data_IF_542252884412
#
_entry.id   IF_542252884412
#
_cell.length_a   1.000
_cell.length_b   1.000
_cell.length_c   1.000
_cell.angle_alpha   90.00
_cell.angle_beta   90.00
_cell.angle_gamma   90.00
#
_symmetry.space_group_name_H-M   'P 1'
#
loop_
_entity.id
_entity.type
_entity.pdbx_description
1 polymer ?
#
# COMPACT_ATOMS: atom_id res chain seq x y z
N UNK A 1 -21.37 -34.71 11.93
CA UNK A 1 -20.33 -33.64 12.73
C UNK A 1 -20.34 -32.51 11.45
N UNK A 2 -20.72 -31.30 11.77
CA UNK A 2 -21.01 -30.53 10.86
C UNK A 2 -19.53 -29.69 10.66
N UNK A 3 -19.23 -29.43 9.74
CA UNK A 3 -17.83 -28.87 8.76
C UNK A 3 -18.27 -27.28 8.81
N UNK A 4 -18.10 -26.27 10.06
CA UNK A 4 -17.96 -24.38 9.42
C UNK A 4 -17.79 -24.22 8.14
N UNK A 5 -18.25 -23.27 7.68
CA UNK A 5 -17.55 -23.10 6.33
C UNK A 5 -16.63 -21.32 7.12
N UNK A 6 -15.34 -21.67 6.29
CA UNK A 6 -14.31 -20.53 6.97
C UNK A 6 -14.56 -19.39 5.49
N UNK A 7 -15.63 -18.59 5.89
CA UNK A 7 -15.39 -17.07 4.81
C UNK A 7 -13.97 -16.52 5.38
N UNK A 8 -13.17 -16.41 4.77
CA UNK A 8 -11.80 -15.79 4.39
C UNK A 8 -12.55 -14.58 3.06
N UNK A 9 -12.64 -13.34 3.69
CA UNK A 9 -12.59 -12.15 2.59
C UNK A 9 -11.14 -11.68 2.20
N UNK A 10 -10.59 -12.32 1.53
CA UNK A 10 -9.28 -12.49 0.60
C UNK A 10 -9.75 -11.74 -0.68
N UNK A 11 -9.76 -10.87 -1.21
CA UNK A 11 -9.55 -10.75 -2.69
C UNK A 11 -8.80 -11.90 -3.64
N UNK A 12 -9.90 -12.59 -4.29
CA UNK A 12 -9.91 -14.10 -4.96
C UNK A 12 -8.43 -13.02 -6.30
N UNK A 13 -7.52 -14.19 -6.09
CA UNK A 13 -6.55 -13.84 -7.36
C UNK A 13 -6.84 -13.07 -8.91
N UNK A 14 -5.88 -11.24 -8.67
CA UNK A 14 -5.75 -10.84 -10.00
C UNK A 14 -4.84 -11.80 -10.79
N UNK A 15 -5.56 -12.66 -11.86
CA UNK A 15 -4.53 -13.14 -12.50
C UNK A 15 -4.14 -12.56 -13.72
N UNK A 16 -2.86 -11.54 -13.82
CA UNK A 16 -2.84 -11.18 -15.24
C UNK A 16 -1.91 -12.09 -15.89
N UNK A 17 -2.59 -12.54 -17.18
CA UNK A 17 -1.71 -13.28 -17.86
C UNK A 17 -1.82 -12.77 -19.51
N UNK A 18 -0.37 -12.69 -20.40
CA UNK A 18 -0.11 -12.68 -21.43
C UNK A 18 -1.48 -13.33 -22.44
N UNK A 19 -1.22 -12.16 -24.01
CA UNK A 19 -1.34 -12.99 -24.68
C UNK A 19 -0.49 -14.15 -25.69
N UNK A 20 -0.33 -15.09 -26.09
CA UNK A 20 1.03 -15.95 -25.97
C UNK A 20 1.76 -15.21 -27.30
N UNK A 21 2.95 -15.18 -27.05
CA UNK A 21 3.65 -14.80 -28.34
C UNK A 21 4.23 -15.54 -29.35
N UNK A 22 3.96 -17.09 -28.96
CA UNK A 22 4.16 -18.08 -29.66
C UNK A 22 2.88 -19.23 -29.60
N UNK A 23 2.77 -19.96 -30.56
CA UNK A 23 2.13 -21.05 -30.51
C UNK A 23 2.45 -22.19 -29.35
N UNK A 24 1.55 -22.29 -28.75
CA UNK A 24 1.89 -23.90 -27.41
C UNK A 24 2.89 -24.83 -28.51
N UNK A 25 3.88 -25.32 -27.69
CA UNK A 25 5.06 -26.03 -28.54
C UNK A 25 4.06 -28.00 -28.50
N UNK A 26 3.49 -28.18 -28.07
CA UNK A 26 3.30 -29.24 -26.87
C UNK A 26 2.02 -29.57 -26.44
N UNK A 27 1.20 -29.12 -26.49
CA UNK A 27 -0.42 -29.40 -25.70
C UNK A 27 -0.26 -29.52 -24.38
N UNK A 28 0.75 -28.10 -23.72
CA UNK A 28 0.76 -28.46 -22.46
C UNK A 28 -0.48 -27.73 -21.98
N UNK A 29 -0.96 -28.08 -20.64
CA UNK A 29 -2.21 -27.39 -20.09
C UNK A 29 -1.51 -26.00 -19.74
N UNK A 30 -2.27 -24.61 -20.05
CA UNK A 30 -2.24 -23.62 -19.82
C UNK A 30 -2.39 -23.55 -18.38
N UNK A 31 -3.68 -24.15 -17.25
CA UNK A 31 -4.07 -24.18 -15.91
C UNK A 31 -3.01 -25.68 -15.40
N UNK A 32 -2.02 -25.59 -14.53
CA UNK A 32 -1.53 -26.58 -13.89
C UNK A 32 -2.12 -26.92 -12.35
N UNK A 33 -2.43 -27.83 -11.60
CA UNK A 33 -3.43 -28.02 -10.42
C UNK A 33 -2.02 -28.79 -9.35
N UNK A 34 -1.17 -27.13 -8.65
CA UNK A 34 -0.43 -28.08 -7.55
C UNK A 34 -0.93 -28.19 -6.62
N UNK A 35 -0.08 -28.59 -5.42
CA UNK A 35 -0.38 -28.58 -3.85
C UNK A 35 -1.06 -27.26 -3.55
N UNK A 36 -0.56 -26.21 -3.77
CA UNK A 36 -1.23 -24.93 -2.96
C UNK A 36 -2.31 -24.50 -4.22
N UNK A 37 -2.95 -24.82 -4.55
CA UNK A 37 -4.23 -24.89 -5.74
C UNK A 37 -3.59 -24.48 -7.12
N UNK A 38 -4.63 -24.18 -8.33
CA UNK A 38 -4.27 -23.88 -9.66
C UNK A 38 -3.13 -22.88 -9.64
N UNK A 39 -2.60 -23.06 -11.35
CA UNK A 39 -1.43 -21.71 -11.09
C UNK A 39 -1.55 -21.84 -13.17
N UNK A 40 -2.13 -20.74 -13.69
CA UNK A 40 -1.82 -20.42 -14.61
C UNK A 40 -0.53 -19.62 -15.29
N UNK A 41 0.38 -20.50 -16.08
CA UNK A 41 1.20 -20.30 -17.28
C UNK A 41 0.49 -19.04 -17.54
N UNK A 42 1.51 -17.77 -17.42
CA UNK A 42 1.30 -16.97 -18.41
C UNK A 42 1.87 -17.08 -19.71
N UNK A 43 3.02 -17.46 -20.43
CA UNK A 43 3.50 -17.90 -21.18
C UNK A 43 2.26 -18.71 -22.56
N UNK A 44 2.18 -19.80 -21.78
CA UNK A 44 0.91 -20.78 -22.58
C UNK A 44 -0.60 -20.06 -22.43
N UNK A 45 -1.09 -19.33 -21.84
CA UNK A 45 -2.26 -18.70 -21.90
C UNK A 45 -2.37 -17.93 -23.01
N UNK A 46 -3.91 -18.39 -23.29
CA UNK A 46 -4.00 -17.36 -24.58
C UNK A 46 -4.72 -16.41 -24.91
N UNK A 47 -5.22 -15.73 -23.31
CA UNK A 47 -5.96 -14.58 -23.11
C UNK A 47 -7.25 -15.09 -23.31
N UNK A 48 -7.95 -16.28 -23.68
CA UNK A 48 -9.30 -16.32 -23.88
C UNK A 48 -10.46 -15.76 -22.76
N UNK A 49 -10.07 -16.10 -21.77
CA UNK A 49 -11.05 -16.05 -21.00
C UNK A 49 -12.05 -17.09 -20.36
N UNK A 50 -11.47 -18.03 -21.47
CA UNK A 50 -12.55 -19.48 -21.23
C UNK A 50 -12.27 -20.04 -19.46
N UNK A 51 -11.22 -19.56 -18.67
CA UNK A 51 -11.35 -20.42 -17.78
C UNK A 51 -11.83 -19.37 -16.46
N UNK A 52 -12.05 -17.69 -16.68
CA UNK A 52 -13.16 -17.23 -15.80
C UNK A 52 -14.09 -17.46 -15.78
N UNK A 53 -14.66 -17.51 -17.07
CA UNK A 53 -16.30 -17.88 -17.08
C UNK A 53 -17.12 -19.73 -16.75
N UNK A 54 -15.67 -20.43 -16.78
CA UNK A 54 -16.02 -21.90 -16.46
C UNK A 54 -15.86 -21.55 -14.68
N UNK A 55 -15.02 -20.56 -14.29
CA UNK A 55 -15.13 -20.15 -12.46
C UNK A 55 -16.16 -20.59 -12.11
N UNK A 56 -16.96 -20.88 -10.99
CA UNK A 56 -17.57 -20.68 -10.57
C UNK A 56 -17.92 -20.09 -9.28
N UNK A 57 -16.26 -19.59 -8.96
CA UNK A 57 -16.24 -18.57 -7.36
C UNK A 57 -15.64 -17.52 -8.40
N UNK A 58 -15.70 -17.29 -9.52
CA UNK A 58 -15.16 -16.04 -10.12
C UNK A 58 -14.07 -15.83 -9.48
N UNK A 59 -13.17 -16.79 -9.27
CA UNK A 59 -11.85 -16.98 -8.97
C UNK A 59 -10.69 -16.53 -9.87
N UNK A 60 -10.76 -16.66 -11.33
CA UNK A 60 -9.62 -16.33 -11.95
C UNK A 60 -10.22 -15.32 -12.74
N UNK A 61 -9.46 -14.05 -12.35
CA UNK A 61 -9.07 -13.05 -13.98
C UNK A 61 -8.42 -13.19 -14.88
N UNK A 62 -8.35 -12.90 -16.13
CA UNK A 62 -6.97 -12.69 -17.21
C UNK A 62 -7.48 -11.54 -17.78
N UNK A 63 -6.12 -10.56 -17.46
CA UNK A 63 -6.45 -9.25 -18.04
C UNK A 63 -5.33 -9.94 -19.08
N UNK A 64 -4.98 -9.02 -20.23
CA UNK A 64 -3.87 -8.89 -21.36
C UNK A 64 -3.23 -7.69 -21.21
N UNK A 65 -2.17 -8.01 -20.73
CA UNK A 65 -1.95 -6.03 -20.49
C UNK A 65 -0.65 -6.27 -22.34
N UNK A 66 -0.55 -4.32 -22.59
CA UNK A 66 0.47 -4.25 -23.36
C UNK A 66 2.01 -4.46 -22.81
N UNK A 67 2.92 -4.63 -23.66
CA UNK A 67 4.10 -5.22 -23.13
C UNK A 67 4.86 -4.00 -22.87
N UNK A 68 4.57 -3.00 -22.63
CA UNK A 68 5.39 -1.66 -22.36
C UNK A 68 4.99 -1.61 -21.03
N UNK A 69 3.66 -2.11 -20.33
CA UNK A 69 3.78 -2.52 -19.16
C UNK A 69 4.46 -3.37 -18.32
N UNK A 70 4.67 -4.57 -18.80
CA UNK A 70 5.72 -5.46 -18.25
C UNK A 70 7.01 -4.84 -18.14
N UNK A 71 7.77 -3.97 -18.83
CA UNK A 71 8.80 -3.26 -18.87
C UNK A 71 8.97 -2.19 -17.12
N UNK A 72 7.54 -1.99 -16.54
CA UNK A 72 7.54 -0.83 -15.87
C UNK A 72 7.00 -1.55 -14.67
N UNK A 73 7.45 -2.68 -14.57
CA UNK A 73 6.79 -3.90 -13.22
C UNK A 73 7.80 -3.73 -11.91
N UNK A 74 6.84 -3.35 -10.98
CA UNK A 74 7.98 -2.58 -9.34
C UNK A 74 7.65 -3.75 -8.79
N UNK A 75 6.24 -4.19 -8.15
CA UNK A 75 6.26 -5.26 -7.71
C UNK A 75 5.17 -6.59 -8.04
N UNK A 76 5.48 -7.62 -7.18
CA UNK A 76 4.70 -8.88 -7.53
C UNK A 76 4.28 -9.62 -5.94
N UNK A 77 3.70 -9.80 -5.56
CA UNK A 77 3.43 -10.80 -4.51
C UNK A 77 3.28 -11.95 -4.67
N UNK A 78 3.95 -12.66 -5.81
CA UNK A 78 3.78 -13.87 -5.78
C UNK A 78 3.49 -14.93 -7.16
N UNK A 79 3.56 -15.91 -7.25
CA UNK A 79 2.85 -16.36 -8.71
C UNK A 79 1.71 -16.33 -8.92
N UNK A 80 1.39 -15.90 -10.02
CA UNK A 80 -0.34 -14.99 -10.62
C UNK A 80 -0.78 -14.55 -9.61
N UNK A 81 0.13 -13.64 -8.51
CA UNK A 81 -0.14 -12.72 -7.27
C UNK A 81 -0.42 -11.16 -7.93
N UNK A 82 -0.92 -10.07 -7.51
CA UNK A 82 -1.35 -8.83 -7.68
C UNK A 82 -0.15 -7.94 -7.92
N UNK A 83 0.12 -7.49 -9.21
CA UNK A 83 1.86 -6.75 -9.79
C UNK A 83 0.81 -5.24 -9.29
N UNK A 84 2.18 -4.44 -9.33
CA UNK A 84 1.66 -3.05 -9.28
C UNK A 84 3.08 -2.98 -10.33
N UNK A 85 2.86 -2.15 -11.43
CA UNK A 85 3.36 -1.11 -12.77
C UNK A 85 3.27 0.54 -12.23
N UNK A 86 4.64 0.69 -12.15
CA UNK A 86 4.90 2.20 -12.04
C UNK A 86 4.89 2.28 -10.67
N UNK A 87 5.53 3.52 -10.45
CA UNK A 87 5.13 4.55 -8.99
C UNK A 87 5.21 5.83 -9.02
N UNK A 88 3.89 6.63 -8.62
CA UNK A 88 4.25 8.14 -8.10
C UNK A 88 5.36 8.62 -7.96
N UNK A 89 5.69 9.95 -8.42
CA UNK A 89 6.99 10.75 -8.25
C UNK A 89 7.01 11.94 -7.26
N UNK A 90 7.18 11.39 -5.99
CA UNK A 90 7.32 13.02 -5.00
C UNK A 90 7.64 13.93 -5.30
N UNK A 91 7.10 14.94 -5.25
CA UNK A 91 7.37 16.41 -5.53
C UNK A 91 7.17 17.28 -4.31
N UNK A 92 8.43 17.96 -3.81
CA UNK A 92 9.18 19.04 -2.68
C UNK A 92 7.87 19.88 -2.58
N UNK A 93 7.18 20.23 -1.56
CA UNK A 93 6.25 21.41 -1.68
C UNK A 93 5.17 21.43 -2.39
N UNK A 94 4.79 20.33 -2.36
CA UNK A 94 3.33 19.69 -2.85
C UNK A 94 2.68 18.61 -2.29
N UNK A 95 1.28 18.70 -2.92
CA UNK A 95 0.49 17.21 -2.20
C UNK A 95 -0.09 16.54 -3.88
N UNK A 96 0.78 15.25 -3.46
CA UNK A 96 0.32 14.18 -4.68
C UNK A 96 -0.89 13.63 -3.87
N UNK A 97 -2.30 13.60 -4.81
CA UNK A 97 -3.39 12.83 -4.49
C UNK A 97 -2.99 11.49 -5.83
N UNK A 98 -3.22 10.51 -4.82
CA UNK A 98 -3.18 8.88 -5.41
C UNK A 98 -4.69 8.46 -5.39
N UNK A 99 -5.48 8.57 -6.08
CA UNK A 99 -6.74 8.11 -6.53
C UNK A 99 -6.54 6.62 -7.62
N UNK A 100 -8.15 5.63 -7.35
CA UNK A 100 -8.25 4.65 -7.84
C UNK A 100 -8.99 3.43 -6.93
N UNK A 101 -9.49 2.37 -7.62
CA UNK A 101 -10.96 1.30 -7.10
C UNK A 101 -9.69 0.93 -6.04
N UNK A 102 -9.98 0.56 -5.18
CA UNK A 102 -9.60 -0.40 -4.17
C UNK A 102 -8.82 -2.36 -4.96
N UNK A 103 -7.60 -2.02 -4.32
CA UNK A 103 -6.67 -3.35 -4.79
C UNK A 103 -6.23 -2.80 -6.12
N UNK A 104 -5.93 -1.44 -6.34
CA UNK A 104 -5.10 -1.10 -8.04
C UNK A 104 -3.87 -0.93 -6.81
N UNK A 105 -3.48 -1.10 -5.94
CA UNK A 105 -1.86 -0.71 -5.72
C UNK A 105 -1.55 0.48 -4.53
N UNK A 106 -2.41 1.44 -4.58
CA UNK A 106 -2.01 2.22 -4.15
C UNK A 106 -1.52 2.10 -2.93
N UNK A 107 -1.98 1.24 -2.08
CA UNK A 107 -1.37 1.12 -0.13
C UNK A 107 0.12 0.61 -0.80
N UNK A 108 -0.02 -0.48 -1.65
CA UNK A 108 1.83 -1.32 -1.95
C UNK A 108 2.35 0.07 -2.56
N UNK A 109 2.10 0.82 -3.11
CA UNK A 109 3.32 2.05 -3.66
C UNK A 109 3.71 2.93 -2.59
N UNK A 110 2.14 3.32 -1.77
CA UNK A 110 3.06 4.15 -0.63
C UNK A 110 3.65 3.26 0.41
N UNK A 111 3.73 2.17 0.73
CA UNK A 111 4.10 1.24 1.37
C UNK A 111 5.75 1.06 0.78
N UNK A 112 6.16 0.70 -0.64
CA UNK A 112 7.43 0.69 -1.14
C UNK A 112 7.94 2.55 -1.55
N UNK A 113 6.97 3.52 -1.08
CA UNK A 113 7.72 5.10 -0.87
C UNK A 113 8.13 5.24 1.03
N UNK A 114 7.02 4.20 1.70
CA UNK A 114 7.39 4.77 3.21
C UNK A 114 8.63 3.85 3.18
N UNK A 115 9.56 3.19 2.62
CA UNK A 115 10.48 1.82 2.80
C UNK A 115 10.14 0.98 4.34
N UNK A 116 8.69 1.00 3.71
CA UNK A 116 8.30 -0.28 4.23
C UNK A 116 8.28 -1.84 3.61
N UNK A 117 8.09 -1.86 1.96
CA UNK A 117 7.89 -2.90 1.10
C UNK A 117 9.46 -2.49 0.32
N UNK A 118 10.58 -3.25 0.13
CA UNK A 118 11.02 -3.19 -0.91
C UNK A 118 10.74 -3.75 -2.37
N UNK A 119 10.54 -2.94 -3.45
CA UNK A 119 9.96 -3.51 -4.68
C UNK A 119 11.16 -4.50 -4.58
N UNK A 120 10.20 -5.86 -5.73
CA UNK A 120 11.12 -6.37 -6.06
C UNK A 120 11.11 -6.85 -7.56
N UNK A 121 10.30 -5.55 -8.17
CA UNK A 121 11.11 -6.01 -9.91
C UNK A 121 10.88 -6.95 -10.62
N UNK A 122 9.66 -7.59 -10.04
CA UNK A 122 8.81 -9.06 -10.87
C UNK A 122 9.87 -10.10 -10.33
N UNK A 123 11.05 -10.35 -9.42
CA UNK A 123 11.86 -11.43 -9.32
C UNK A 123 11.08 -11.71 -7.92
N UNK A 124 10.37 -12.62 -7.58
CA UNK A 124 9.78 -13.60 -7.00
C UNK A 124 10.89 -14.03 -5.50
N UNK A 125 11.62 -14.49 -5.27
CA UNK A 125 13.19 -14.19 -4.85
C UNK A 125 13.67 -12.95 -3.89
N UNK A 126 12.99 -11.83 -4.33
CA UNK A 126 13.13 -10.32 -3.99
C UNK A 126 14.35 -9.86 -4.37
N UNK A 127 14.68 -8.47 -4.01
CA UNK A 127 15.42 -7.62 -4.87
C UNK A 127 16.27 -6.99 -3.59
N UNK A 128 17.45 -6.50 -3.36
CA UNK A 128 18.20 -5.44 -2.52
C UNK A 128 17.81 -4.09 -3.27
N UNK A 129 17.87 -3.32 -2.23
CA UNK A 129 18.07 -2.03 -2.33
C UNK A 129 18.76 -1.15 -3.43
N UNK A 130 20.00 -1.94 -3.14
CA UNK A 130 20.48 -1.53 -4.76
C UNK A 130 20.22 -1.77 -5.94
N UNK A 131 19.68 -3.03 -5.90
CA UNK A 131 18.84 -3.39 -7.20
C UNK A 131 17.66 -2.19 -7.79
N UNK A 132 17.14 -1.72 -6.92
CA UNK A 132 15.97 -0.70 -6.78
C UNK A 132 16.62 0.98 -7.18
N UNK A 133 17.48 1.07 -6.61
CA UNK A 133 18.38 2.38 -6.97
C UNK A 133 18.85 2.24 -8.23
N UNK A 134 19.50 1.23 -8.70
CA UNK A 134 19.56 0.43 -10.19
C UNK A 134 18.83 0.52 -11.26
N UNK A 135 17.21 0.14 -10.79
CA UNK A 135 16.17 0.09 -11.68
C UNK A 135 15.73 1.21 -12.15
N UNK A 136 15.77 2.06 -11.19
CA UNK A 136 15.24 3.79 -11.39
C UNK A 136 16.35 4.36 -11.92
N UNK A 137 17.89 4.01 -11.85
CA UNK A 137 18.39 5.26 -12.71
C UNK A 137 18.15 5.93 -14.27
N UNK A 138 18.16 7.82 -13.95
CA UNK A 138 17.97 8.13 -15.26
C UNK A 138 16.70 9.11 -14.76
N UNK A 139 15.80 8.36 -13.57
CA UNK A 139 14.56 9.06 -13.08
C UNK A 139 14.93 9.94 -12.00
N UNK A 140 13.72 10.71 -12.17
CA UNK A 140 13.50 11.14 -10.50
C UNK A 140 13.44 10.54 -9.61
N UNK A 141 13.25 9.25 -9.72
CA UNK A 141 12.94 8.23 -8.29
C UNK A 141 14.51 8.05 -8.19
N UNK A 142 15.41 7.46 -8.89
CA UNK A 142 16.62 7.58 -8.61
C UNK A 142 17.20 8.27 -7.39
N UNK A 143 17.16 8.91 -7.21
CA UNK A 143 17.76 10.47 -6.50
C UNK A 143 16.84 10.10 -5.34
N UNK A 144 15.22 9.77 -4.84
CA UNK A 144 14.72 9.57 -4.20
C UNK A 144 14.86 8.18 -3.11
N UNK A 145 15.02 7.20 -3.85
CA UNK A 145 15.46 5.64 -3.50
C UNK A 145 16.95 5.98 -2.94
N UNK A 146 18.18 6.39 -3.54
CA UNK A 146 19.06 6.80 -3.06
C UNK A 146 19.43 7.72 -1.73
N UNK A 147 18.61 8.40 -1.64
CA UNK A 147 18.31 8.82 -0.16
C UNK A 147 17.74 8.36 1.07
N UNK A 148 16.38 7.59 0.61
CA UNK A 148 15.63 6.63 1.16
C UNK A 148 16.33 5.30 2.04
N UNK A 149 16.89 5.16 1.53
CA UNK A 149 17.89 4.04 1.32
C UNK A 149 19.40 4.18 2.12
N UNK A 150 19.75 5.48 2.34
CA UNK A 150 20.88 5.71 2.46
C UNK A 150 20.27 6.88 3.66
N UNK A 151 19.37 6.82 3.88
CA UNK A 151 18.87 7.17 5.66
C UNK A 151 18.98 8.98 5.54
N UNK A 152 19.09 9.37 4.31
CA UNK A 152 19.01 10.91 4.15
C UNK A 152 17.89 11.64 4.08
N UNK A 153 16.91 10.29 3.87
CA UNK A 153 15.43 11.09 3.57
C UNK A 153 14.67 10.24 4.84
N UNK A 154 14.03 11.18 5.44
CA UNK A 154 13.30 11.11 6.65
C UNK A 154 11.60 10.31 6.48
N UNK A 155 11.08 9.91 6.75
CA UNK A 155 9.72 9.47 5.81
C UNK A 155 8.55 9.28 7.30
N UNK A 156 7.58 10.05 7.45
CA UNK A 156 6.55 10.13 8.14
C UNK A 156 5.83 9.00 7.75
N UNK A 157 4.98 7.96 8.12
CA UNK A 157 3.61 7.32 7.61
C UNK A 157 2.60 7.10 8.70
N UNK A 158 1.47 7.38 8.19
CA UNK A 158 0.15 7.06 8.62
C UNK A 158 -0.25 6.05 7.89
N UNK A 159 -0.40 4.82 8.26
CA UNK A 159 -1.04 3.36 8.08
C UNK A 159 -2.79 3.25 7.55
N UNK A 160 -3.24 2.78 6.67
CA UNK A 160 -4.11 2.53 6.74
C UNK A 160 -4.65 2.12 7.49
N UNK A 161 -4.29 0.80 8.37
CA UNK A 161 -4.97 -0.13 9.03
C UNK A 161 -4.74 0.55 10.67
N UNK A 162 -5.64 1.73 11.07
CA UNK A 162 -5.28 2.59 12.38
C UNK A 162 -6.03 1.31 13.38
N UNK A 163 -6.45 0.72 13.37
CA UNK A 163 -7.96 -0.42 13.97
C UNK A 163 -6.71 -1.47 14.64
N UNK A 164 -5.24 -1.06 13.87
CA UNK A 164 -3.82 -2.22 14.65
C UNK A 164 -3.20 -1.48 15.99
N UNK A 165 -3.54 -0.12 16.25
CA UNK A 165 -2.91 0.98 16.70
C UNK A 165 -3.34 0.76 18.27
N UNK A 166 -3.82 -0.11 19.32
CA UNK A 166 -4.02 -0.29 20.07
C UNK A 166 -3.24 -1.83 20.21
N UNK A 167 -3.29 -2.46 19.25
CA UNK A 167 -2.29 -3.64 19.39
C UNK A 167 -0.88 -3.50 19.99
N UNK A 168 -0.35 -2.41 18.87
CA UNK A 168 1.42 -2.29 18.45
C UNK A 168 1.59 -0.50 19.85
N UNK A 169 0.80 0.47 20.29
CA UNK A 169 0.80 1.30 20.85
C UNK A 169 -0.14 1.15 22.02
N UNK A 170 0.37 1.09 23.55
CA UNK A 170 -0.11 1.46 24.45
C UNK A 170 0.18 2.69 25.71
N UNK A 171 -0.72 2.54 26.09
CA UNK A 171 -0.76 4.11 27.30
C UNK A 171 -1.72 5.00 26.89
N UNK A 172 -1.54 6.61 27.78
CA UNK A 172 -2.11 7.80 27.67
C UNK A 172 -1.95 8.30 26.20
N UNK A 173 -3.01 8.78 25.05
CA UNK A 173 -2.77 9.69 24.21
C UNK A 173 -2.36 10.36 24.32
N UNK A 174 -2.39 11.71 25.28
CA UNK A 174 -1.36 12.52 25.47
C UNK A 174 0.18 12.48 25.47
N UNK A 175 0.23 11.54 26.26
CA UNK A 175 1.56 10.52 26.58
C UNK A 175 2.21 10.14 25.30
N UNK A 176 1.76 10.05 24.76
CA UNK A 176 1.85 9.13 22.85
C UNK A 176 2.50 9.85 22.30
N UNK A 177 1.80 11.00 22.14
CA UNK A 177 1.38 12.15 21.22
C UNK A 177 2.66 13.15 21.39
N UNK A 178 3.13 13.55 22.53
CA UNK A 178 4.01 14.32 23.37
C UNK A 178 5.53 13.58 22.73
N UNK A 179 5.81 12.28 23.10
CA UNK A 179 6.61 11.25 22.95
C UNK A 179 6.95 11.54 21.71
N UNK A 180 5.93 11.75 20.71
CA UNK A 180 6.09 11.62 18.84
C UNK A 180 6.16 12.63 18.50
N UNK A 181 6.45 13.77 19.40
CA UNK A 181 6.36 15.28 18.75
C UNK A 181 7.62 15.38 18.91
N UNK A 182 8.36 15.92 17.09
CA UNK A 182 9.67 16.34 16.96
C UNK A 182 9.50 17.89 16.89
N UNK A 183 8.10 18.19 16.40
CA UNK A 183 8.31 19.82 15.88
C UNK A 183 7.58 20.65 17.05
N UNK A 184 7.13 19.99 18.06
CA UNK A 184 6.64 21.13 19.50
C UNK A 184 5.30 21.69 18.36
N UNK A 185 4.65 21.22 18.00
CA UNK A 185 3.12 21.32 17.57
C UNK A 185 1.82 20.69 18.24
N UNK A 186 2.13 20.26 19.14
CA UNK A 186 1.15 19.13 19.67
C UNK A 186 0.20 19.86 20.20
N UNK A 187 0.11 21.01 20.59
CA UNK A 187 -1.40 21.85 21.19
C UNK A 187 -2.13 22.44 20.02
N UNK A 188 -1.03 22.71 18.70
CA UNK A 188 -2.17 23.04 17.75
C UNK A 188 -2.38 22.26 17.05
N UNK A 189 -1.60 20.62 16.91
CA UNK A 189 -2.18 19.73 16.10
C UNK A 189 -3.35 19.02 16.89
N UNK A 190 -3.73 18.71 18.42
CA UNK A 190 -4.71 18.87 19.18
C UNK A 190 -5.99 19.41 19.08
N UNK A 191 -5.71 20.98 18.75
CA UNK A 191 -6.68 21.78 18.54
C UNK A 191 -7.29 21.25 17.26
N UNK A 192 -6.68 21.44 15.72
CA UNK A 192 -7.00 21.00 14.88
C UNK A 192 -7.72 20.56 14.46
N UNK A 193 -7.22 19.19 14.94
CA UNK A 193 -7.98 17.74 14.73
C UNK A 193 -8.82 17.30 16.15
N UNK A 194 -9.29 18.26 16.73
CA UNK A 194 -10.25 18.05 17.91
C UNK A 194 -10.26 17.46 18.77
N UNK A 195 -8.78 16.65 19.15
CA UNK A 195 -8.44 15.29 20.05
C UNK A 195 -8.34 15.76 21.79
N UNK A 196 -8.96 17.11 21.90
CA UNK A 196 -8.96 17.49 23.73
C UNK A 196 -9.53 16.48 24.78
N UNK A 197 -10.94 15.31 24.12
CA UNK A 197 -11.38 14.07 24.78
C UNK A 197 -10.23 12.83 24.44
N UNK A 198 -9.90 13.00 23.40
CA UNK A 198 -8.64 11.66 23.15
C UNK A 198 -8.32 11.99 23.90
N UNK A 199 -6.80 12.87 23.84
CA UNK A 199 -6.04 12.89 24.81
C UNK A 199 -5.71 12.08 26.39
N UNK A 200 -7.40 12.84 26.76
CA UNK A 200 -7.41 12.01 28.59
C UNK A 200 -7.54 10.59 28.77
N UNK A 201 -7.95 10.05 26.76
CA UNK A 201 -7.91 8.51 27.02
C UNK A 201 -6.77 7.70 26.67
N UNK A 202 -6.87 6.66 27.09
CA UNK A 202 -5.75 5.66 26.22
C UNK A 202 -6.14 4.88 25.40
N UNK A 203 -5.00 4.59 24.59
CA UNK A 203 -5.21 4.20 23.02
C UNK A 203 -6.28 3.44 22.81
N UNK A 204 -6.50 2.29 24.19
CA UNK A 204 -7.70 0.94 23.62
C UNK A 204 -8.73 1.85 23.74
N UNK A 205 -9.06 2.88 24.28
CA UNK A 205 -10.27 3.17 24.63
C UNK A 205 -10.90 4.06 23.44
N UNK A 206 -9.98 4.41 21.85
CA UNK A 206 -10.21 5.51 21.14
C UNK A 206 -11.20 4.47 20.21
N UNK A 207 -12.20 5.36 19.43
CA UNK A 207 -12.91 4.99 18.74
C UNK A 207 -12.45 5.01 17.02
N UNK A 208 -12.73 4.61 16.13
CA UNK A 208 -12.40 4.36 14.96
C UNK A 208 -11.80 5.74 14.53
N UNK A 209 -12.52 6.39 14.66
CA UNK A 209 -12.23 8.17 13.94
C UNK A 209 -11.31 9.29 14.89
N UNK A 210 -11.66 8.65 16.18
CA UNK A 210 -10.26 8.97 17.31
C UNK A 210 -8.73 8.23 16.84
N UNK A 211 -8.62 7.36 16.75
CA UNK A 211 -7.99 6.55 16.08
C UNK A 211 -7.67 7.01 15.13
N UNK A 212 -7.50 7.28 13.76
CA UNK A 212 -7.57 7.94 12.98
C UNK A 212 -6.89 9.37 12.80
N UNK A 213 -7.68 10.28 13.62
CA UNK A 213 -7.11 11.41 13.84
C UNK A 213 -5.73 11.58 15.29
N UNK A 214 -5.85 10.73 16.11
CA UNK A 214 -4.23 10.06 16.75
C UNK A 214 -3.27 10.04 15.92
N UNK A 215 -3.54 8.65 14.87
CA UNK A 215 -2.61 8.56 13.83
C UNK A 215 -1.71 9.55 13.05
N UNK A 216 -3.17 10.08 12.37
CA UNK A 216 -2.64 11.85 11.71
C UNK A 216 -1.99 12.36 12.40
N UNK A 217 -2.33 12.90 13.44
CA UNK A 217 -1.44 14.01 14.75
C UNK A 217 -0.12 13.15 14.67
N UNK A 218 -0.46 12.01 14.79
CA UNK A 218 1.47 11.93 15.33
C UNK A 218 2.50 11.51 14.05
N UNK A 219 1.63 11.65 13.07
CA UNK A 219 2.42 11.45 11.63
C UNK A 219 2.78 13.18 11.42
N UNK A 220 2.04 13.84 11.54
CA UNK A 220 2.49 15.23 11.24
C UNK A 220 2.91 16.01 12.06
N UNK A 221 3.48 15.09 13.87
CA UNK A 221 4.21 15.48 14.78
C UNK A 221 5.66 15.48 14.37
N UNK A 222 5.75 14.42 13.30
CA UNK A 222 7.10 13.97 12.71
C UNK A 222 7.93 14.52 12.28
N UNK A 223 9.23 15.51 12.36
CA UNK A 223 10.04 15.69 11.55
C UNK A 223 10.45 15.34 10.74
N UNK A 224 10.09 15.36 9.11
CA UNK A 224 10.47 14.68 8.15
C UNK A 224 10.28 15.27 6.55
N UNK A 225 11.03 14.85 5.87
CA UNK A 225 11.21 15.19 4.39
C UNK A 225 9.42 15.20 3.67
N UNK A 226 9.19 13.69 3.39
CA UNK A 226 8.13 13.29 3.05
C UNK A 226 6.72 12.76 4.27
N UNK A 227 6.11 13.21 3.46
CA UNK A 227 4.54 12.64 4.91
C UNK A 227 4.00 11.63 3.69
N UNK A 228 3.71 10.91 3.72
CA UNK A 228 2.45 9.54 3.36
C UNK A 228 1.32 9.17 4.50
N UNK A 229 0.48 9.49 4.14
CA UNK A 229 -1.19 9.14 4.22
C UNK A 229 -1.64 8.20 3.68
N UNK A 230 -1.77 6.84 4.14
CA UNK A 230 -2.60 5.92 3.29
C UNK A 230 -3.84 6.06 3.98
N UNK A 231 -5.12 6.02 3.12
CA UNK A 231 -6.84 6.38 3.23
C UNK A 231 -6.90 7.28 4.54
N UNK A 232 -6.18 8.25 4.41
CA UNK A 232 -7.01 9.72 5.81
C UNK A 232 -8.03 9.63 5.64
N UNK A 233 -8.62 9.82 4.72
CA UNK A 233 -10.20 10.43 5.08
C UNK A 233 -11.42 8.96 5.92
N UNK A 234 -10.79 7.93 5.77
CA UNK A 234 -11.87 6.88 6.34
C UNK A 234 -11.88 6.99 7.92
N UNK A 235 -13.44 6.66 8.25
CA UNK A 235 -13.96 6.74 9.48
C UNK A 235 -14.19 8.72 9.90
N UNK A 236 -13.47 9.48 9.24
CA UNK A 236 -14.18 10.75 9.14
C UNK A 236 -15.24 11.34 9.09
N UNK A 237 -16.09 12.18 9.49
CA UNK A 237 -17.18 13.37 8.73
C UNK A 237 -16.83 14.25 8.13
N UNK A 238 -17.88 14.50 7.47
CA UNK A 238 -17.73 15.56 6.51
C UNK A 238 -16.55 16.82 6.64
N UNK A 239 -16.78 17.28 8.13
CA UNK A 239 -16.17 18.50 8.72
C UNK A 239 -14.69 17.93 9.50
N UNK A 240 -14.42 17.07 9.51
CA UNK A 240 -13.56 15.89 9.83
C UNK A 240 -12.11 15.68 8.90
N UNK A 241 -13.10 15.33 7.89
CA UNK A 241 -12.09 15.43 6.46
C UNK A 241 -11.63 16.57 6.26
N UNK A 242 -12.17 17.50 6.43
CA UNK A 242 -11.91 18.90 5.79
C UNK A 242 -10.75 19.66 6.57
N UNK A 243 -10.62 19.28 8.02
CA UNK A 243 -9.37 19.29 8.65
C UNK A 243 -8.17 18.96 8.43
N UNK A 244 -8.45 17.24 8.33
CA UNK A 244 -7.52 16.69 7.34
C UNK A 244 -6.51 17.11 6.71
N UNK A 245 -6.94 17.70 5.41
CA UNK A 245 -6.78 17.73 4.36
C UNK A 245 -5.76 19.75 4.45
N UNK A 246 -6.40 20.07 5.50
CA UNK A 246 -5.74 21.83 5.97
C UNK A 246 -4.29 21.61 5.81
N UNK A 247 -3.87 22.15 4.86
CA UNK A 247 -2.35 22.55 4.96
C UNK A 247 -2.21 22.92 6.56
N UNK A 248 -1.47 22.13 7.12
CA UNK A 248 -0.79 22.30 8.62
C UNK A 248 -0.04 23.69 8.79
N UNK A 249 0.01 24.02 10.24
CA UNK A 249 0.60 24.93 10.38
C UNK A 249 2.11 25.03 9.64
N UNK A 250 2.11 26.51 9.21
CA UNK A 250 3.33 26.30 8.43
C UNK A 250 4.80 26.38 9.44
N UNK A 251 5.55 25.84 8.98
CA UNK A 251 7.14 26.11 9.61
C UNK A 251 7.67 27.53 9.31
#
# INVERSE_FOLDING_TARGET
>A
MKVKPYLSDQPVGVFATRAPTRPNPMGMPAVEFGEEGPRISEELCSGCGICQKKCPFKAISIVNLPEQLEEDLIHQYGVNGFRLFRLPVPSRGSVLGIVGRNGTGKSTAIKILANRLVPNLGRLEGASPDDVIEYFRGTQLHQYFKDLYGGRLRVAYKPQEVYLLPRVVKGRVDRVLRAVDERGVYDEVVEELGLHKAVRKTVKELSGGEMQRVAIAAAASRDADVYLFDEPSSYNDVHQRMAAYSPGPRA
#
